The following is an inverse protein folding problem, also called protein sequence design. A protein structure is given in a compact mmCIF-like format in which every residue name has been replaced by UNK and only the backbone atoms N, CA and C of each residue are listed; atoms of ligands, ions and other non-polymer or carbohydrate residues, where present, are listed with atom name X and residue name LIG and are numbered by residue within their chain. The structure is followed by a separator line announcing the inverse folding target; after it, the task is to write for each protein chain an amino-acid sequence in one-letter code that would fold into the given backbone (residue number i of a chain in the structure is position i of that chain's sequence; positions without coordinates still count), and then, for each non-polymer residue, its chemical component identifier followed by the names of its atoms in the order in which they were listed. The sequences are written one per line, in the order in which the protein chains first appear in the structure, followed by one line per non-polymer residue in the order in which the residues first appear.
data_IF_904324171807
#
_entry.id   IF_904324171807
#
_cell.length_a   1.000
_cell.length_b   1.000
_cell.length_c   1.000
_cell.angle_alpha   90.00
_cell.angle_beta   90.00
_cell.angle_gamma   90.00
#
_symmetry.space_group_name_H-M   'P 1'
#
loop_
_entity.id
_entity.type
_entity.pdbx_description
1 polymer ?
#
# COMPACT_ATOMS: atom_id res chain seq x y z
N UNK A 1 57.96 -48.57 18.14
CA UNK A 1 56.72 -48.50 19.07
C UNK A 1 56.00 -47.65 18.90
N UNK A 2 55.06 -47.39 18.35
CA UNK A 2 54.55 -46.20 18.03
C UNK A 2 53.57 -45.40 18.68
N UNK A 3 53.68 -44.19 18.92
CA UNK A 3 52.49 -43.32 19.85
C UNK A 3 52.36 -41.79 18.97
N UNK A 4 51.69 -42.06 17.93
CA UNK A 4 50.67 -41.14 17.76
C UNK A 4 50.79 -39.96 17.93
N UNK A 5 50.83 -39.10 16.86
CA UNK A 5 50.07 -38.00 16.02
C UNK A 5 48.60 -36.97 17.02
N UNK A 6 48.62 -35.75 17.50
CA UNK A 6 47.70 -35.23 17.56
C UNK A 6 47.73 -33.97 16.96
N UNK A 7 46.54 -33.64 16.03
CA UNK A 7 46.77 -32.39 15.15
C UNK A 7 45.50 -31.71 15.70
N UNK A 8 45.91 -30.27 15.82
CA UNK A 8 44.88 -28.85 16.02
C UNK A 8 43.46 -28.79 16.27
N UNK A 9 42.76 -28.36 17.30
CA UNK A 9 41.77 -27.78 16.74
C UNK A 9 41.73 -26.34 17.88
N UNK A 10 41.71 -25.31 16.91
CA UNK A 10 41.63 -24.55 16.95
C UNK A 10 40.34 -23.64 17.36
N UNK A 11 39.67 -22.94 18.52
CA UNK A 11 38.39 -22.74 19.62
C UNK A 11 38.09 -21.93 18.31
N UNK A 12 37.09 -21.24 17.45
CA UNK A 12 36.89 -20.46 17.13
C UNK A 12 35.76 -19.82 18.09
N UNK A 13 35.64 -18.58 18.38
CA UNK A 13 35.00 -18.18 19.26
C UNK A 13 33.38 -17.94 18.21
N UNK A 14 32.11 -18.75 18.66
CA UNK A 14 30.82 -18.34 18.14
C UNK A 14 31.07 -17.20 18.88
N UNK A 15 30.47 -16.14 18.28
CA UNK A 15 30.30 -14.89 18.70
C UNK A 15 28.86 -14.86 18.42
N UNK A 16 27.55 -15.46 19.90
CA UNK A 16 26.59 -15.68 20.01
C UNK A 16 25.57 -14.40 19.55
N UNK A 17 25.35 -14.89 18.47
CA UNK A 17 24.10 -14.47 17.58
C UNK A 17 23.47 -13.99 18.89
N UNK A 18 23.24 -13.16 19.44
CA UNK A 18 21.59 -12.92 20.03
C UNK A 18 20.48 -12.79 19.23
N UNK A 19 19.52 -13.64 19.69
CA UNK A 19 18.24 -13.70 18.38
C UNK A 19 17.51 -12.20 19.20
N UNK A 20 17.49 -11.27 18.26
CA UNK A 20 16.76 -10.27 18.35
C UNK A 20 15.59 -11.29 18.07
N UNK A 21 14.76 -11.67 18.90
CA UNK A 21 13.28 -12.24 18.89
C UNK A 21 12.16 -10.80 18.57
N UNK A 22 12.06 -10.44 17.43
CA UNK A 22 10.79 -9.87 17.37
C UNK A 22 9.78 -10.51 16.21
N UNK A 23 9.20 -11.76 16.31
CA UNK A 23 8.18 -12.22 15.41
C UNK A 23 7.05 -11.73 16.18
N UNK A 24 6.37 -10.90 15.49
CA UNK A 24 5.24 -10.09 15.45
C UNK A 24 4.03 -11.00 16.03
N UNK A 25 4.08 -12.68 15.59
CA UNK A 25 3.24 -13.16 15.44
C UNK A 25 3.46 -14.98 16.03
N UNK A 26 2.78 -15.49 15.95
CA UNK A 26 3.16 -16.94 16.19
C UNK A 26 1.98 -17.56 15.18
N UNK A 27 2.63 -18.63 14.60
CA UNK A 27 2.42 -19.75 12.95
C UNK A 27 2.23 -20.80 14.12
N UNK A 28 0.70 -20.97 14.35
CA UNK A 28 0.08 -22.73 14.89
C UNK A 28 -0.11 -23.34 13.48
N UNK A 29 0.38 -24.43 13.16
CA UNK A 29 0.86 -25.28 12.52
C UNK A 29 -0.73 -26.35 12.49
N UNK A 30 -1.51 -26.40 11.64
CA UNK A 30 -2.77 -26.58 11.68
C UNK A 30 -3.43 -27.40 10.24
N UNK A 31 -2.10 -28.31 10.08
CA UNK A 31 -2.27 -28.58 8.48
C UNK A 31 -3.58 -29.65 7.79
N UNK A 32 -4.07 -29.11 6.68
CA UNK A 32 -4.51 -29.90 5.84
C UNK A 32 -4.18 -31.15 5.93
N UNK A 33 -5.12 -32.47 5.97
CA UNK A 33 -4.42 -33.76 5.65
C UNK A 33 -5.30 -34.15 4.25
N UNK A 34 -4.11 -33.74 3.46
CA UNK A 34 -3.85 -34.05 1.81
C UNK A 34 -3.93 -35.91 1.93
N UNK A 35 -3.93 -36.44 2.21
CA UNK A 35 -4.17 -37.85 1.85
C UNK A 35 -3.12 -38.47 1.27
N UNK A 36 -2.03 -37.83 0.89
CA UNK A 36 -0.83 -38.37 0.47
C UNK A 36 -0.79 -37.66 -1.20
N UNK A 37 -2.13 -36.96 -1.03
CA UNK A 37 -2.22 -35.71 -2.39
C UNK A 37 -0.94 -34.94 -2.59
N UNK A 38 -0.24 -34.58 -3.51
CA UNK A 38 0.80 -33.31 -3.62
C UNK A 38 0.19 -32.42 -4.77
N UNK A 39 0.10 -31.53 -4.71
CA UNK A 39 -0.69 -30.13 -5.35
C UNK A 39 0.07 -30.70 -6.57
N UNK A 40 1.31 -30.33 -6.75
CA UNK A 40 2.63 -29.15 -7.42
C UNK A 40 3.55 -27.82 -6.02
N UNK A 41 4.09 -27.52 -7.06
CA UNK A 41 5.06 -26.20 -6.86
C UNK A 41 4.63 -25.15 -7.04
N UNK A 42 4.54 -24.32 -6.87
CA UNK A 42 3.64 -22.96 -7.32
C UNK A 42 5.75 -22.29 -7.78
N UNK A 43 5.27 -21.29 -9.16
CA UNK A 43 6.51 -20.22 -9.71
C UNK A 43 7.32 -19.57 -8.37
N UNK A 44 6.32 -19.11 -7.32
CA UNK A 44 6.95 -18.65 -5.89
C UNK A 44 6.54 -16.71 -6.60
N UNK A 45 5.70 -16.20 -7.22
CA UNK A 45 5.82 -15.22 -7.46
C UNK A 45 4.89 -14.22 -6.89
N UNK A 46 4.03 -14.42 -6.29
CA UNK A 46 2.43 -13.71 -5.52
C UNK A 46 2.63 -14.46 -4.29
N UNK A 47 1.94 -13.28 -3.33
CA UNK A 47 1.41 -13.44 -2.45
C UNK A 47 -0.25 -12.85 -2.43
N UNK A 48 -1.12 -13.44 -2.27
CA UNK A 48 -2.41 -13.12 -2.48
C UNK A 48 -2.96 -12.80 -1.23
N UNK A 49 -3.68 -12.01 -0.88
CA UNK A 49 -4.44 -11.17 -0.34
C UNK A 49 -5.80 -11.29 -0.48
N UNK A 50 -6.40 -12.19 0.77
CA UNK A 50 -7.87 -12.51 0.94
C UNK A 50 -8.66 -12.21 2.26
N UNK A 51 -9.81 -11.95 2.18
CA UNK A 51 -10.61 -12.25 3.06
C UNK A 51 -11.63 -13.43 2.88
N UNK A 52 -12.34 -14.16 3.89
CA UNK A 52 -12.89 -15.14 4.18
C UNK A 52 -14.51 -15.07 3.70
N UNK A 53 -15.17 -13.67 3.23
CA UNK A 53 -16.62 -13.73 2.87
C UNK A 53 -17.41 -13.84 3.55
N UNK A 54 -17.33 -14.47 4.71
CA UNK A 54 -18.45 -15.00 5.42
C UNK A 54 -19.07 -14.01 6.78
N UNK A 55 -20.00 -13.22 6.59
CA UNK A 55 -20.37 -12.29 7.27
C UNK A 55 -21.46 -12.98 8.20
N UNK A 56 -21.60 -14.52 8.27
CA UNK A 56 -22.30 -15.35 9.54
C UNK A 56 -20.78 -15.83 10.32
N UNK A 57 -19.65 -15.37 10.21
CA UNK A 57 -18.73 -16.39 11.08
C UNK A 57 -17.48 -15.51 11.45
N UNK A 58 -18.60 -14.48 12.70
CA UNK A 58 -17.57 -13.27 13.08
C UNK A 58 -17.09 -13.54 14.61
N UNK A 59 -17.24 -14.15 15.39
CA UNK A 59 -17.52 -14.88 16.65
C UNK A 59 -16.06 -14.87 17.11
N UNK A 60 -15.40 -15.04 18.06
CA UNK A 60 -14.46 -15.51 18.83
C UNK A 60 -13.09 -16.32 18.78
N UNK A 61 -14.03 -17.43 17.59
CA UNK A 61 -13.74 -18.74 17.34
C UNK A 61 -13.93 -18.87 15.85
N UNK A 62 -13.89 -17.12 15.09
CA UNK A 62 -13.93 -17.82 13.41
C UNK A 62 -13.32 -18.19 12.86
N UNK A 63 -11.79 -17.48 13.37
CA UNK A 63 -10.92 -18.60 12.44
C UNK A 63 -10.79 -20.13 12.73
N UNK A 64 -11.25 -20.47 13.48
CA UNK A 64 -11.24 -22.25 14.08
C UNK A 64 -12.22 -22.37 13.26
N UNK A 65 -13.66 -22.00 12.81
CA UNK A 65 -14.36 -22.29 12.12
C UNK A 65 -14.09 -22.32 10.81
N UNK A 66 -13.40 -21.33 9.68
CA UNK A 66 -12.84 -21.16 8.52
C UNK A 66 -11.93 -22.36 8.41
N UNK A 67 -11.06 -22.50 9.24
CA UNK A 67 -10.23 -23.72 9.12
C UNK A 67 -10.76 -24.82 9.30
N UNK A 68 -11.19 -25.20 9.90
CA UNK A 68 -12.21 -26.29 9.98
C UNK A 68 -13.25 -27.29 9.01
N UNK A 69 -13.64 -25.48 8.07
CA UNK A 69 -14.51 -25.83 7.41
C UNK A 69 -13.64 -25.84 5.75
N UNK A 70 -12.69 -25.41 5.70
CA UNK A 70 -11.46 -25.55 4.69
C UNK A 70 -11.19 -26.69 4.51
N UNK A 71 -10.61 -27.38 6.11
CA UNK A 71 -10.05 -28.65 6.31
C UNK A 71 -10.78 -29.88 5.43
N UNK A 72 -12.08 -29.50 5.72
CA UNK A 72 -13.43 -30.57 5.49
C UNK A 72 -13.69 -30.08 4.12
N UNK A 73 -13.48 -29.41 2.88
CA UNK A 73 -13.71 -29.18 1.55
C UNK A 73 -12.67 -28.42 0.80
N UNK A 74 -11.14 -29.18 1.14
CA UNK A 74 -10.04 -28.39 0.89
C UNK A 74 -10.24 -29.12 -0.49
N UNK A 75 -10.77 -29.70 -1.05
CA UNK A 75 -10.90 -30.39 -2.85
C UNK A 75 -11.86 -29.49 -3.60
N UNK A 76 -11.91 -28.36 -3.03
CA UNK A 76 -12.96 -27.49 -4.08
C UNK A 76 -11.99 -25.81 -3.70
N UNK A 77 -11.75 -25.32 -2.74
CA UNK A 77 -10.60 -24.41 -2.42
C UNK A 77 -10.08 -24.49 -0.96
N UNK A 78 -8.84 -24.03 -1.23
CA UNK A 78 -7.72 -23.87 0.16
C UNK A 78 -6.82 -22.55 0.00
N UNK A 79 -6.62 -21.92 1.01
CA UNK A 79 -5.41 -21.46 0.71
C UNK A 79 -4.00 -21.55 1.78
N UNK A 80 -3.13 -21.43 1.92
CA UNK A 80 -1.62 -21.93 3.03
C UNK A 80 -1.70 -21.21 4.00
N UNK A 81 -2.47 -19.97 3.96
CA UNK A 81 -2.60 -19.49 5.61
C UNK A 81 -3.98 -18.65 6.18
N UNK A 82 -4.55 -18.56 7.32
CA UNK A 82 -5.24 -18.04 7.95
C UNK A 82 -5.64 -17.33 9.11
N UNK A 83 -5.55 -16.06 8.77
CA UNK A 83 -5.09 -14.86 10.51
C UNK A 83 -6.91 -14.83 10.75
N UNK A 84 -6.86 -14.55 12.16
CA UNK A 84 -7.90 -14.25 12.71
C UNK A 84 -8.11 -14.34 14.31
N UNK A 85 -9.20 -14.12 15.11
CA UNK A 85 -9.92 -14.51 16.51
C UNK A 85 -8.34 -14.21 17.61
N UNK A 86 -8.24 -12.76 17.34
CA UNK A 86 -7.16 -12.07 18.28
C UNK A 86 -5.81 -12.03 17.83
N UNK A 87 -5.36 -11.97 16.77
CA UNK A 87 -4.22 -11.81 15.96
C UNK A 87 -3.13 -13.46 15.72
N UNK A 88 -4.21 -14.49 15.68
CA UNK A 88 -3.53 -16.14 15.19
C UNK A 88 -3.33 -16.26 14.49
N UNK A 89 -2.33 -16.72 13.54
CA UNK A 89 -1.98 -17.12 12.22
C UNK A 89 -2.11 -18.59 12.48
N UNK A 90 -2.87 -19.30 11.48
CA UNK A 90 -3.04 -20.56 10.96
C UNK A 90 -2.33 -21.05 9.55
N UNK A 91 -1.18 -21.98 9.56
CA UNK A 91 -0.78 -22.43 8.41
C UNK A 91 -1.79 -23.98 7.75
N UNK A 92 -2.11 -23.97 7.45
CA UNK A 92 -3.05 -24.75 6.60
C UNK A 92 -2.46 -25.58 5.55
N UNK A 93 -1.54 -24.97 4.99
CA UNK A 93 -0.76 -25.80 3.72
C UNK A 93 0.44 -24.89 3.54
N UNK A 94 1.61 -25.95 3.31
CA UNK A 94 3.16 -25.65 3.04
C UNK A 94 2.91 -24.47 1.69
N UNK A 95 3.81 -23.45 2.25
CA UNK A 95 3.86 -22.03 1.20
C UNK A 95 4.93 -22.41 0.26
N UNK A 96 4.87 -21.97 -0.94
CA UNK A 96 5.41 -22.68 -2.30
C UNK A 96 4.60 -23.81 -3.02
N UNK A 97 4.05 -24.43 -2.26
CA UNK A 97 2.92 -25.63 -2.93
C UNK A 97 1.65 -24.71 -3.67
N UNK A 98 1.62 -25.37 -4.96
CA UNK A 98 0.10 -25.07 -5.68
C UNK A 98 -0.93 -24.67 -4.68
N UNK A 99 -1.72 -23.79 -4.55
CA UNK A 99 -3.26 -23.62 -3.46
C UNK A 99 -4.43 -23.05 -4.49
N UNK A 100 -5.59 -22.93 -4.20
CA UNK A 100 -6.96 -23.19 -5.02
C UNK A 100 -7.89 -22.03 -4.34
N UNK A 101 -7.23 -21.13 -4.16
CA UNK A 101 -8.06 -19.67 -3.78
C UNK A 101 -8.54 -18.86 -4.73
N UNK A 102 -7.55 -18.28 -5.88
CA UNK A 102 -7.93 -16.64 -6.55
C UNK A 102 -7.33 -17.61 -8.53
N UNK A 103 -8.15 -18.81 -8.42
CA UNK A 103 -7.96 -19.22 -9.80
C UNK A 103 -7.26 -19.44 -10.57
N UNK A 104 -6.72 -20.45 -11.77
CA UNK A 104 -5.68 -21.03 -12.15
C UNK A 104 -3.97 -20.56 -12.66
N UNK A 105 -4.25 -19.29 -12.49
CA UNK A 105 -2.94 -18.62 -12.96
C UNK A 105 -2.82 -18.26 -11.67
N UNK A 106 -3.07 -17.62 -10.82
CA UNK A 106 -2.82 -16.79 -9.77
C UNK A 106 -2.32 -18.23 -8.69
N UNK A 107 -3.23 -19.59 -8.34
CA UNK A 107 -2.68 -20.84 -7.73
C UNK A 107 -1.53 -21.30 -8.25
N UNK A 108 -0.80 -21.11 -9.64
CA UNK A 108 -0.01 -21.49 -9.94
C UNK A 108 1.59 -20.87 -9.87
N UNK A 109 0.87 -19.35 -8.95
CA UNK A 109 1.62 -18.08 -8.76
C UNK A 109 2.25 -18.27 -7.79
N UNK A 110 1.16 -18.47 -6.70
CA UNK A 110 1.09 -17.93 -5.61
C UNK A 110 2.00 -18.48 -4.54
N UNK A 111 3.24 -18.51 -3.98
CA UNK A 111 4.19 -18.54 -2.95
C UNK A 111 3.22 -18.99 -2.08
N UNK A 112 2.19 -18.46 -1.29
CA UNK A 112 1.30 -18.00 -0.44
C UNK A 112 -0.24 -17.08 -0.97
N UNK A 113 -1.30 -18.01 -0.45
CA UNK A 113 -2.32 -17.00 -0.32
C UNK A 113 -3.11 -16.83 1.49
N UNK A 114 -3.68 -15.71 1.84
CA UNK A 114 -3.46 -15.38 2.98
C UNK A 114 -5.19 -14.77 3.14
N UNK A 115 -5.94 -15.92 4.15
CA UNK A 115 -7.35 -15.20 4.32
C UNK A 115 -7.07 -14.69 5.52
N UNK A 116 -8.18 -13.67 5.46
CA UNK A 116 -8.38 -12.69 7.14
C UNK A 116 -9.98 -13.10 7.51
N UNK A 117 -10.34 -13.73 8.51
CA UNK A 117 -11.35 -14.21 9.10
C UNK A 117 -12.36 -12.65 9.33
N UNK A 118 -13.30 -13.02 9.30
CA UNK A 118 -13.87 -11.79 9.73
C UNK A 118 -14.24 -11.68 11.40
N UNK A 119 -14.50 -10.50 11.93
CA UNK A 119 -14.83 -10.41 13.25
C UNK A 119 -16.02 -9.69 13.15
N UNK A 120 -16.45 -9.06 14.27
CA UNK A 120 -17.55 -7.91 14.82
C UNK A 120 -17.03 -7.38 15.82
N UNK A 121 -15.57 -7.82 16.31
CA UNK A 121 -15.08 -6.97 17.59
C UNK A 121 -13.74 -6.44 17.46
N UNK A 122 -14.10 -5.05 17.27
CA UNK A 122 -12.56 -3.62 16.94
C UNK A 122 -11.71 -4.06 17.28
N UNK A 123 -11.31 -4.65 19.02
CA UNK A 123 -9.66 -4.84 19.40
C UNK A 123 -9.56 -6.33 18.90
N UNK A 124 -10.48 -7.24 18.30
CA UNK A 124 -9.91 -8.68 17.74
C UNK A 124 -9.48 -7.90 16.75
N UNK A 125 -10.28 -7.32 15.96
CA UNK A 125 -9.77 -7.15 14.26
C UNK A 125 -9.07 -5.81 14.01
N UNK A 126 -8.26 -5.57 15.12
CA UNK A 126 -6.69 -4.66 15.68
C UNK A 126 -5.05 -5.25 15.52
N UNK A 127 -5.87 -6.56 16.45
CA UNK A 127 -4.94 -7.44 16.24
C UNK A 127 -4.49 -8.01 15.50
N UNK A 128 -6.18 -8.88 14.65
CA UNK A 128 -6.37 -9.83 13.29
C UNK A 128 -5.22 -9.12 11.89
N UNK A 129 -5.56 -7.47 11.58
CA UNK A 129 -5.15 -6.84 10.82
C UNK A 129 -3.70 -6.90 11.34
N UNK A 130 -3.10 -6.46 12.44
CA UNK A 130 -1.41 -6.35 12.33
C UNK A 130 -1.18 -7.55 12.16
N UNK A 131 -1.47 -8.74 12.87
CA UNK A 131 -0.87 -10.16 12.16
C UNK A 131 -0.93 -10.38 10.75
N UNK A 132 -2.00 -9.69 9.98
CA UNK A 132 -2.24 -10.12 8.40
C UNK A 132 -1.26 -9.16 7.88
N UNK A 133 -1.07 -8.24 8.21
CA UNK A 133 0.04 -7.33 7.66
C UNK A 133 1.24 -7.80 7.79
N UNK A 134 1.73 -7.86 8.92
CA UNK A 134 3.20 -8.27 9.50
C UNK A 134 3.26 -9.92 8.60
N UNK A 135 2.52 -10.95 8.26
CA UNK A 135 2.40 -11.72 7.76
C UNK A 135 2.76 -11.63 6.26
N UNK A 136 1.96 -11.28 5.78
CA UNK A 136 2.00 -10.52 4.28
C UNK A 136 3.92 -10.16 3.85
N UNK A 137 4.19 -9.13 5.00
CA UNK A 137 5.44 -8.46 4.58
C UNK A 137 6.72 -9.83 4.84
N UNK A 138 6.54 -10.72 6.21
CA UNK A 138 7.24 -11.49 5.81
C UNK A 138 7.64 -12.52 4.78
N UNK A 139 6.08 -12.88 4.28
CA UNK A 139 6.16 -13.78 3.20
C UNK A 139 6.68 -13.35 1.87
N UNK A 140 6.27 -11.91 1.78
CA UNK A 140 6.69 -11.00 0.47
C UNK A 140 8.51 -11.34 0.70
N UNK A 141 9.35 -10.98 1.83
CA UNK A 141 10.56 -10.69 2.19
C UNK A 141 11.10 -12.30 1.61
N UNK A 142 10.38 -13.36 2.09
CA UNK A 142 10.75 -14.50 1.58
C UNK A 142 11.18 -14.77 0.46
N UNK A 143 10.32 -14.31 -0.52
CA UNK A 143 10.40 -14.51 -2.14
C UNK A 143 11.06 -13.12 -2.89
N UNK A 144 12.08 -12.35 -1.86
CA UNK A 144 12.63 -11.09 -2.35
C UNK A 144 11.68 -10.17 -2.55
N UNK A 145 10.12 -10.34 -3.12
CA UNK A 145 9.38 -8.65 -3.43
C UNK A 145 9.71 -7.68 -2.67
N UNK A 146 9.09 -6.27 -2.66
CA UNK A 146 9.04 -5.28 -2.58
C UNK A 146 8.18 -4.99 -1.62
N UNK A 147 7.15 -4.38 -0.95
CA UNK A 147 6.44 -3.90 -0.06
C UNK A 147 4.82 -3.24 -0.89
N UNK A 148 4.91 -3.20 -2.56
CA UNK A 148 4.23 -2.63 -2.97
C UNK A 148 2.84 -3.27 -3.47
N UNK A 149 1.72 -2.87 -3.41
CA UNK A 149 0.39 -3.42 -3.15
C UNK A 149 -0.15 -3.20 -4.11
N UNK A 150 -0.75 -4.16 -5.45
CA UNK A 150 -1.30 -4.05 -6.38
C UNK A 150 -0.48 -3.51 -7.12
N UNK A 151 0.77 -3.55 -7.34
CA UNK A 151 1.54 -2.76 -8.11
C UNK A 151 1.67 -2.78 -10.03
N UNK A 152 1.06 -3.62 -10.63
CA UNK A 152 0.73 -3.98 -11.82
C UNK A 152 1.75 -4.99 -12.38
N UNK A 153 2.97 -5.42 -11.80
CA UNK A 153 4.06 -6.15 -12.18
C UNK A 153 2.97 -7.77 -12.22
N UNK A 154 2.56 -8.13 -11.36
CA UNK A 154 2.17 -9.69 -11.36
C UNK A 154 3.05 -10.47 -10.99
N UNK A 155 4.19 -9.84 -10.13
CA UNK A 155 4.84 -10.52 -9.31
C UNK A 155 4.77 -9.29 -7.70
N UNK A 156 4.98 -10.24 -6.72
CA UNK A 156 4.91 -9.85 -5.36
C UNK A 156 3.75 -9.34 -4.55
N UNK A 157 3.12 -8.50 -4.12
CA UNK A 157 1.49 -8.55 -3.04
C UNK A 157 0.12 -8.06 -3.88
N UNK A 158 -0.52 -8.88 -4.46
CA UNK A 158 -1.76 -9.22 -5.24
C UNK A 158 -2.77 -8.89 -3.94
N UNK A 159 -3.84 -8.15 -4.65
CA UNK A 159 -5.41 -8.48 -3.74
C UNK A 159 -6.14 -9.31 -4.76
N UNK A 160 -6.99 -10.24 -4.04
CA UNK A 160 -7.91 -11.05 -4.66
C UNK A 160 -8.46 -10.15 -6.53
N UNK A 161 -9.49 -8.69 -5.59
CA UNK A 161 -9.46 -7.71 -6.91
C UNK A 161 -8.67 -7.55 -7.56
N UNK A 162 -7.72 -7.47 -7.55
CA UNK A 162 -6.77 -7.61 -8.67
C UNK A 162 -6.32 -8.26 -9.72
N UNK A 163 -6.07 -9.42 -9.21
CA UNK A 163 -6.20 -10.71 -9.60
C UNK A 163 -7.58 -10.79 -10.50
N UNK A 164 -8.81 -10.38 -10.31
CA UNK A 164 -9.99 -10.50 -10.94
C UNK A 164 -9.96 -9.83 -12.26
N UNK A 165 -9.40 -8.37 -11.37
CA UNK A 165 -9.34 -7.58 -12.56
C UNK A 165 -8.35 -7.54 -14.07
N UNK A 166 -7.16 -8.03 -13.55
CA UNK A 166 -5.86 -8.45 -14.19
C UNK A 166 -6.34 -9.45 -15.20
N UNK A 167 -6.63 -11.00 -14.46
CA UNK A 167 -6.11 -12.27 -15.32
C UNK A 167 -7.82 -13.15 -15.11
N UNK A 168 -8.36 -13.22 -14.00
CA UNK A 168 -9.74 -13.80 -13.80
C UNK A 168 -10.50 -13.71 -12.60
N UNK A 169 -11.83 -13.49 -12.76
CA UNK A 169 -12.51 -13.83 -11.29
C UNK A 169 -13.79 -12.97 -11.06
N UNK A 170 -14.48 -13.10 -9.96
CA UNK A 170 -15.93 -11.81 -9.80
C UNK A 170 -15.26 -11.52 -8.41
N UNK A 171 -13.85 -12.40 -8.04
CA UNK A 171 -13.65 -12.10 -6.31
C UNK A 171 -13.01 -10.18 -6.06
N UNK A 172 -13.54 -9.84 -5.45
CA UNK A 172 -13.05 -8.32 -4.96
C UNK A 172 -12.40 -7.89 -3.79
N UNK A 173 -12.16 -9.16 -2.49
CA UNK A 173 -11.65 -8.90 -1.18
C UNK A 173 -10.22 -8.80 -1.81
N UNK A 174 -9.65 -8.04 -0.68
CA UNK A 174 -10.25 -7.56 1.32
C UNK A 174 -10.74 -6.64 1.32
N UNK A 175 -10.66 -5.56 -0.10
CA UNK A 175 -11.26 -4.57 0.25
C UNK A 175 -12.39 -3.96 1.08
N UNK A 176 -13.68 -4.88 0.50
CA UNK A 176 -15.14 -4.99 0.66
C UNK A 176 -15.08 -4.85 2.52
N UNK A 177 -13.93 -5.57 3.05
CA UNK A 177 -13.74 -6.26 4.86
C UNK A 177 -13.37 -4.63 5.28
N UNK A 178 -12.62 -4.52 5.00
CA UNK A 178 -11.22 -3.78 5.41
C UNK A 178 -11.65 -2.18 5.38
N UNK A 179 -12.49 -1.78 4.43
CA UNK A 179 -13.25 -0.80 4.35
C UNK A 179 -14.46 0.00 5.54
N UNK A 180 -14.89 -1.63 5.93
CA UNK A 180 -15.60 -1.97 6.90
C UNK A 180 -15.14 -1.42 8.37
N UNK A 181 -13.94 -1.34 8.10
CA UNK A 181 -13.04 -1.57 9.78
C UNK A 181 -12.31 0.18 9.53
N UNK A 182 -12.83 0.58 8.37
CA UNK A 182 -11.92 2.15 8.15
C UNK A 182 -10.52 2.09 7.23
N UNK A 183 -10.50 1.30 6.97
CA UNK A 183 -8.73 0.55 6.24
C UNK A 183 -9.14 0.85 4.89
N UNK A 184 -8.55 1.55 4.27
CA UNK A 184 -8.28 1.96 2.45
C UNK A 184 -7.37 0.89 1.92
N UNK A 185 -7.23 1.21 0.92
CA UNK A 185 -6.20 0.58 0.03
C UNK A 185 -5.27 0.92 0.24
N UNK A 186 -5.25 2.42 0.39
CA UNK A 186 -3.83 3.32 0.92
C UNK A 186 -3.50 3.21 2.11
N UNK A 187 -4.22 3.02 2.99
CA UNK A 187 -4.04 2.63 4.37
C UNK A 187 -3.08 0.95 4.40
N UNK A 188 -4.01 0.14 3.83
CA UNK A 188 -3.37 -1.17 3.87
C UNK A 188 -1.99 -0.88 2.89
N UNK A 189 -1.54 -0.05 1.71
CA UNK A 189 -0.33 -0.11 1.02
C UNK A 189 0.62 0.51 2.35
N UNK A 190 0.33 1.93 2.68
CA UNK A 190 0.97 1.92 3.68
C UNK A 190 1.40 1.33 4.96
N UNK A 191 0.65 0.42 5.65
CA UNK A 191 0.49 -0.40 6.51
C UNK A 191 1.88 -1.64 5.97
N UNK A 192 1.64 -2.23 4.95
CA UNK A 192 2.56 -3.05 4.28
C UNK A 192 3.98 -2.05 3.91
N UNK A 193 4.22 -0.89 4.24
CA UNK A 193 5.30 -0.33 3.71
C UNK A 193 6.24 -0.55 5.69
N UNK A 194 5.48 -0.36 6.26
CA UNK A 194 5.62 0.20 7.98
C UNK A 194 6.00 -0.86 8.43
N UNK A 195 4.90 -1.86 8.51
CA UNK A 195 4.61 -2.96 9.20
C UNK A 195 3.62 -1.92 10.53
N UNK A 196 3.14 -3.17 11.40
CA UNK A 196 2.18 -2.70 12.66
C UNK A 196 2.57 -3.78 13.72
N UNK A 197 2.66 -3.10 15.00
CA UNK A 197 3.04 -3.30 16.45
C UNK A 197 1.80 -5.03 16.38
N UNK A 198 2.58 -5.73 17.12
CA UNK A 198 1.75 -6.95 17.59
C UNK A 198 0.49 -6.61 18.04
N UNK A 199 0.33 -5.78 19.00
CA UNK A 199 -0.88 -5.55 20.08
C UNK A 199 -1.85 -5.36 19.17
N UNK A 200 -1.83 -4.52 17.84
CA UNK A 200 -2.80 -3.72 16.89
C UNK A 200 -2.84 -2.38 17.26
N UNK A 201 -1.81 -1.65 18.49
CA UNK A 201 -1.90 -0.41 18.83
C UNK A 201 -2.16 0.64 17.50
N UNK A 202 -1.25 0.42 16.86
CA UNK A 202 -1.34 1.52 15.87
C UNK A 202 -2.56 1.55 14.41
N UNK A 203 -2.96 0.17 14.72
CA UNK A 203 -4.39 0.31 14.06
C UNK A 203 -5.40 1.00 13.74
N UNK A 204 -5.44 1.68 13.18
CA UNK A 204 -6.73 2.77 12.92
C UNK A 204 -7.98 2.21 12.37
N UNK A 205 -8.68 1.82 13.44
CA UNK A 205 -10.30 1.25 12.62
C UNK A 205 -10.98 2.24 13.53
N UNK A 206 -12.24 2.10 12.61
CA UNK A 206 -13.84 3.33 12.99
C UNK A 206 -14.36 2.80 11.53
N UNK A 207 -15.26 2.09 12.06
CA UNK A 207 -16.83 1.94 12.19
C UNK A 207 -17.04 3.89 12.29
N UNK A 208 -17.53 4.41 12.06
CA UNK A 208 -18.77 5.61 12.66
C UNK A 208 -18.32 6.01 13.77
N UNK A 209 -17.28 7.17 13.57
CA UNK A 209 -17.65 8.46 14.05
C UNK A 209 -16.40 9.09 14.09
N UNK A 210 -16.28 10.30 13.33
CA UNK A 210 -15.43 10.99 12.93
C UNK A 210 -13.94 11.29 14.21
N UNK A 211 -12.42 10.65 13.35
CA UNK A 211 -11.81 10.68 14.59
C UNK A 211 -10.85 12.27 14.16
N UNK A 212 -10.64 12.71 16.06
CA UNK A 212 -10.13 14.07 16.03
C UNK A 212 -9.21 14.24 15.23
N UNK A 213 -9.51 15.28 14.08
CA UNK A 213 -9.25 15.33 12.61
C UNK A 213 -7.15 15.32 12.99
N UNK A 214 -6.67 14.72 12.07
CA UNK A 214 -5.26 14.66 12.30
C UNK A 214 -4.56 15.76 11.45
N UNK A 215 -5.36 16.41 10.50
CA UNK A 215 -4.76 17.03 9.52
C UNK A 215 -5.50 18.55 9.57
N UNK A 216 -4.80 19.61 9.47
CA UNK A 216 -4.99 21.28 9.75
C UNK A 216 -4.95 21.73 8.63
N UNK A 217 -6.28 22.56 8.67
CA UNK A 217 -6.19 23.79 7.32
C UNK A 217 -5.07 24.40 7.22
N UNK A 218 -4.05 24.31 5.81
CA UNK A 218 -3.49 24.86 5.52
C UNK A 218 -2.49 24.21 5.04
N UNK A 219 -2.65 22.75 5.85
CA UNK A 219 -1.74 21.93 5.48
C UNK A 219 -1.36 21.55 3.70
N UNK A 220 -0.22 21.16 3.12
CA UNK A 220 -0.16 20.47 1.84
C UNK A 220 0.02 18.90 2.28
N UNK A 221 -1.22 18.10 1.65
CA UNK A 221 -1.00 16.60 1.29
C UNK A 221 -0.52 16.21 0.02
N UNK A 222 -0.15 15.08 0.16
CA UNK A 222 -0.66 13.91 -0.73
C UNK A 222 -1.79 12.92 -0.40
N UNK A 223 -2.86 13.11 -1.25
CA UNK A 223 -3.88 12.01 -1.09
C UNK A 223 -3.78 11.30 -2.14
N UNK A 224 -4.63 9.90 -1.49
CA UNK A 224 -4.51 8.81 -2.45
C UNK A 224 -5.87 8.37 -3.31
N UNK A 225 -7.15 8.98 -2.17
CA UNK A 225 -8.39 8.94 -3.09
C UNK A 225 -8.79 10.34 -2.08
N UNK A 226 -10.10 10.97 -3.58
CA UNK A 226 -11.05 11.74 -2.90
C UNK A 226 -12.10 11.51 -3.13
N UNK A 227 -13.21 12.56 -2.55
CA UNK A 227 -14.42 11.94 -3.01
C UNK A 227 -15.37 13.74 -3.47
N UNK A 228 -16.13 13.01 -4.82
CA UNK A 228 -16.87 14.37 -5.06
C UNK A 228 -17.78 16.05 -4.35
N UNK A 229 -17.90 14.60 -3.58
CA UNK A 229 -19.12 15.64 -2.23
C UNK A 229 -18.79 15.04 -0.59
N UNK A 230 -18.80 15.86 0.46
CA UNK A 230 -18.40 15.64 1.63
C UNK A 230 -18.72 14.22 2.82
N UNK A 231 -20.10 14.10 1.59
CA UNK A 231 -21.10 12.53 2.34
C UNK A 231 -20.72 11.50 1.64
N UNK A 232 -20.23 11.52 0.43
CA UNK A 232 -19.98 10.59 -0.77
C UNK A 232 -19.64 9.71 0.43
N UNK A 233 -20.23 8.07 -0.23
CA UNK A 233 -19.45 6.87 0.72
C UNK A 233 -18.44 6.26 0.33
N UNK A 234 -17.51 5.61 0.84
CA UNK A 234 -16.70 5.11 -0.08
C UNK A 234 -16.49 3.89 -1.27
N UNK A 235 -17.44 3.47 -1.27
CA UNK A 235 -17.78 3.08 -3.21
C UNK A 235 -17.47 4.21 -4.04
N UNK A 236 -18.07 5.46 -3.55
CA UNK A 236 -18.04 6.70 -5.04
C UNK A 236 -16.30 7.23 -4.56
N UNK A 237 -14.96 6.81 -4.09
CA UNK A 237 -13.93 6.81 -4.01
C UNK A 237 -13.83 7.13 -5.54
N UNK A 238 -12.57 8.53 -5.85
CA UNK A 238 -11.74 8.80 -6.89
C UNK A 238 -10.58 8.35 -6.53
N UNK A 239 -9.29 7.73 -7.46
CA UNK A 239 -8.21 7.00 -6.97
C UNK A 239 -7.45 8.62 -7.51
N UNK A 240 -6.15 8.94 -6.67
CA UNK A 240 -5.97 10.15 -7.44
C UNK A 240 -4.78 10.00 -8.74
N UNK A 241 -4.78 8.89 -8.97
CA UNK A 241 -3.79 8.44 -9.91
C UNK A 241 -4.47 8.91 -11.26
N UNK A 242 -6.03 9.15 -11.18
CA UNK A 242 -6.88 9.32 -11.98
C UNK A 242 -7.35 11.07 -12.42
N UNK A 243 -6.52 11.50 -11.23
CA UNK A 243 -6.60 13.05 -11.58
C UNK A 243 -5.19 13.13 -12.02
N UNK A 244 -5.38 14.88 -12.29
CA UNK A 244 -3.98 15.64 -12.60
C UNK A 244 -3.57 15.51 -11.91
N UNK A 245 -3.71 15.66 -10.80
CA UNK A 245 -2.52 15.89 -9.59
C UNK A 245 -2.74 14.88 -8.34
N UNK A 246 -1.77 14.54 -7.29
CA UNK A 246 -1.90 14.28 -6.30
C UNK A 246 -1.93 14.80 -4.98
N UNK A 247 -1.43 16.10 -5.12
CA UNK A 247 -1.02 16.65 -4.35
C UNK A 247 -2.34 17.67 -4.15
N UNK A 248 -2.61 18.08 -2.91
CA UNK A 248 -3.40 19.61 -2.79
C UNK A 248 -3.18 20.19 -0.84
N UNK A 249 -3.96 21.13 -0.71
CA UNK A 249 -3.81 22.38 0.31
C UNK A 249 -5.23 21.67 1.20
N UNK A 250 -5.38 21.59 2.54
CA UNK A 250 -6.80 21.23 2.99
C UNK A 250 -7.16 22.74 2.58
N UNK A 251 -8.06 23.00 2.84
CA UNK A 251 -8.86 24.46 2.35
C UNK A 251 -10.06 24.72 3.80
N UNK A 252 -10.60 23.67 3.84
CA UNK A 252 -11.59 23.62 4.76
C UNK A 252 -11.65 22.24 5.53
N UNK A 253 -11.72 22.47 6.69
CA UNK A 253 -12.17 21.05 7.81
C UNK A 253 -13.09 21.24 7.72
N UNK A 254 -14.34 20.52 7.73
CA UNK A 254 -16.17 19.77 7.39
C UNK A 254 -16.40 18.87 8.87
N UNK A 255 -16.30 19.80 10.00
CA UNK A 255 -16.98 18.96 11.24
C UNK A 255 -17.80 18.18 10.69
N UNK A 256 -17.85 16.68 11.20
CA UNK A 256 -19.30 16.02 11.31
C UNK A 256 -19.33 15.22 10.05
N UNK A 257 -18.78 15.77 9.32
CA UNK A 257 -18.60 15.32 7.66
C UNK A 257 -18.00 13.51 7.51
N UNK A 258 -18.42 13.53 6.18
CA UNK A 258 -17.57 11.78 6.20
C UNK A 258 -16.34 12.22 5.40
N UNK A 259 -16.03 12.90 4.98
CA UNK A 259 -14.59 13.33 4.25
C UNK A 259 -14.78 14.73 4.55
N UNK A 260 -13.58 15.09 5.55
CA UNK A 260 -13.03 15.89 6.40
C UNK A 260 -12.53 17.04 6.14
N UNK A 261 -12.22 16.87 5.10
CA UNK A 261 -11.29 17.62 4.14
C UNK A 261 -11.57 18.05 3.04
N UNK A 262 -11.92 19.24 2.69
CA UNK A 262 -12.11 19.89 1.15
C UNK A 262 -10.62 20.27 1.32
N UNK A 263 -10.25 19.48 -0.04
CA UNK A 263 -8.82 19.55 -0.53
C UNK A 263 -8.71 20.08 -2.19
N UNK A 264 -8.40 21.59 -1.98
CA UNK A 264 -7.94 22.37 -3.40
C UNK A 264 -6.18 22.10 -3.41
N UNK A 265 -6.14 22.55 -4.97
CA UNK A 265 -5.18 22.88 -5.64
C UNK A 265 -5.31 24.03 -6.41
N UNK A 266 -4.60 25.24 -5.94
CA UNK A 266 -4.73 26.40 -6.05
C UNK A 266 -6.12 27.24 -6.64
N UNK A 267 -7.00 26.98 -5.76
CA UNK A 267 -8.26 27.71 -5.99
C UNK A 267 -9.11 26.58 -6.05
N UNK A 268 -8.92 25.75 -7.09
CA UNK A 268 -10.01 24.64 -7.93
C UNK A 268 -9.61 23.34 -6.83
N UNK A 269 -10.93 23.33 -6.31
CA UNK A 269 -11.20 21.98 -5.65
C UNK A 269 -11.42 20.77 -6.49
N UNK A 270 -10.64 19.87 -5.65
CA UNK A 270 -10.11 18.52 -6.20
C UNK A 270 -11.05 17.59 -5.62
N UNK A 271 -11.44 17.50 -4.82
CA UNK A 271 -12.83 17.02 -3.44
C UNK A 271 -12.40 17.08 -2.38
N UNK A 272 -13.33 16.39 -1.70
CA UNK A 272 -13.01 15.90 -0.44
C UNK A 272 -12.10 14.37 0.30
N UNK A 273 -11.60 14.56 1.22
CA UNK A 273 -10.63 13.73 1.51
C UNK A 273 -10.68 13.27 3.24
N UNK A 274 -10.90 12.12 3.60
CA UNK A 274 -10.30 11.88 5.25
C UNK A 274 -8.96 11.92 5.75
N UNK A 275 -8.73 11.42 6.78
CA UNK A 275 -7.18 10.98 7.90
C UNK A 275 -6.88 9.85 6.81
N UNK A 276 -7.66 8.61 6.31
CA UNK A 276 -7.31 7.61 5.40
C UNK A 276 -6.84 7.68 4.42
N UNK A 277 -7.44 8.93 3.51
CA UNK A 277 -7.57 9.17 2.04
C UNK A 277 -6.19 9.73 1.64
N UNK A 278 -5.81 10.35 2.90
CA UNK A 278 -4.22 11.06 2.89
C UNK A 278 -3.53 10.70 3.57
N UNK A 279 -2.21 10.40 2.18
CA UNK A 279 -0.61 9.65 2.59
C UNK A 279 -0.18 10.16 3.44
N UNK A 280 0.45 11.35 3.35
CA UNK A 280 1.33 12.08 4.03
C UNK A 280 1.22 13.71 3.65
N UNK A 281 2.18 14.89 4.68
CA UNK A 281 2.27 15.76 4.56
C UNK A 281 3.24 16.60 3.46
N UNK A 282 2.79 17.00 2.55
CA UNK A 282 3.64 17.25 1.62
C UNK A 282 4.85 18.16 1.54
N UNK A 283 4.30 18.96 2.85
CA UNK A 283 5.55 19.85 3.15
C UNK A 283 6.85 19.21 3.81
N UNK A 284 6.41 17.79 4.00
CA UNK A 284 7.89 17.42 4.82
C UNK A 284 8.37 16.14 4.10
N UNK A 285 7.59 15.88 3.31
CA UNK A 285 8.08 14.66 2.14
C UNK A 285 9.04 15.16 1.15
N UNK A 286 10.53 14.87 1.60
CA UNK A 286 11.66 15.04 0.07
C UNK A 286 11.14 13.90 -0.42
N UNK A 287 10.87 13.68 -1.52
CA UNK A 287 10.80 13.07 -2.69
C UNK A 287 11.82 12.21 -2.99
N UNK A 288 12.36 10.92 -2.18
CA UNK A 288 13.07 10.42 -2.77
C UNK A 288 12.90 8.86 -3.44
N UNK A 289 13.08 8.88 -4.38
CA UNK A 289 13.91 9.58 -5.89
C UNK A 289 12.81 10.71 -6.42
N UNK A 290 13.89 12.23 -6.85
CA UNK A 290 13.01 12.72 -6.99
C UNK A 290 12.74 12.33 -8.78
N UNK A 291 11.47 12.46 -8.93
CA UNK A 291 10.60 12.28 -10.27
C UNK A 291 11.23 12.95 -11.73
N UNK A 292 10.88 12.16 -12.36
CA UNK A 292 12.02 13.40 -13.54
C UNK A 292 10.30 13.70 -14.73
N UNK A 293 10.55 14.77 -15.15
CA UNK A 293 9.57 16.00 -16.43
C UNK A 293 10.44 15.81 -17.25
N UNK A 294 9.67 15.10 -18.18
CA UNK A 294 9.94 15.65 -20.06
C UNK A 294 9.50 16.90 -20.45
N UNK A 295 10.24 17.35 -21.16
CA UNK A 295 9.55 18.67 -21.62
C UNK A 295 9.06 18.63 -23.36
N UNK A 296 7.67 18.68 -23.50
CA UNK A 296 6.64 17.64 -24.86
C UNK A 296 6.67 19.42 -25.96
N UNK A 297 6.11 20.40 -25.29
CA UNK A 297 6.56 21.64 -26.29
C UNK A 297 7.40 22.33 -26.79
N UNK A 298 7.16 22.44 -27.90
CA UNK A 298 8.40 22.73 -29.05
C UNK A 298 8.85 24.24 -29.19
N UNK A 299 8.40 25.00 -28.07
CA UNK A 299 8.67 26.22 -27.79
C UNK A 299 9.73 26.15 -26.80
N UNK A 300 9.85 24.85 -26.00
CA UNK A 300 10.12 24.75 -24.68
C UNK A 300 9.88 25.72 -23.58
N UNK A 301 10.36 25.35 -22.46
CA UNK A 301 9.67 25.87 -20.88
C UNK A 301 10.90 26.69 -20.39
N UNK A 302 10.43 28.10 -19.87
CA UNK A 302 10.91 29.07 -19.24
C UNK A 302 10.80 28.69 -17.57
N UNK A 303 12.72 28.44 -17.38
CA UNK A 303 12.59 28.30 -15.73
C UNK A 303 12.35 29.67 -14.87
N UNK A 304 12.49 29.16 -13.39
CA UNK A 304 12.10 30.35 -12.59
C UNK A 304 12.72 30.04 -11.48
N UNK A 305 13.43 31.26 -11.23
CA UNK A 305 14.49 30.82 -9.73
C UNK A 305 14.15 31.48 -8.59
N UNK A 306 14.19 30.56 -7.81
CA UNK A 306 14.00 30.68 -6.32
C UNK A 306 12.29 30.60 -5.84
N UNK A 307 11.53 31.21 -7.39
CA UNK A 307 9.82 30.73 -6.58
C UNK A 307 9.33 30.35 -7.60
N UNK A 308 8.52 29.87 -7.49
CA UNK A 308 7.19 29.02 -8.85
C UNK A 308 5.97 30.67 -8.88
N UNK A 309 6.65 31.23 -9.86
CA UNK A 309 6.04 32.40 -10.20
C UNK A 309 6.82 32.93 -11.61
N UNK A 310 5.75 33.31 -12.72
CA UNK A 310 6.16 33.89 -14.18
C UNK A 310 7.20 35.00 -13.86
N UNK A 311 6.60 35.47 -12.90
CA UNK A 311 7.19 37.07 -12.21
C UNK A 311 8.41 36.96 -11.56
N UNK A 312 9.00 35.68 -11.60
CA UNK A 312 10.17 35.30 -10.80
C UNK A 312 11.80 35.44 -12.11
N UNK A 313 12.31 35.70 -11.36
CA UNK A 313 14.06 35.81 -12.24
C UNK A 313 14.20 34.50 -13.10
N UNK A 314 13.83 34.63 -14.32
CA UNK A 314 14.20 33.50 -15.51
C UNK A 314 15.82 32.95 -15.07
N UNK A 315 15.54 31.48 -14.89
CA UNK A 315 17.04 30.67 -14.50
C UNK A 315 17.53 30.14 -16.37
N UNK A 316 16.63 30.39 -17.18
CA UNK A 316 16.98 29.74 -18.41
C UNK A 316 15.61 29.43 -19.21
N UNK A 317 15.86 29.11 -20.25
CA UNK A 317 14.73 28.27 -21.42
C UNK A 317 15.20 26.95 -21.44
N UNK A 318 14.20 25.73 -21.54
CA UNK A 318 14.72 24.85 -21.68
C UNK A 318 14.07 23.87 -23.05
N UNK A 319 14.41 23.45 -24.24
CA UNK A 319 13.95 22.96 -25.32
C UNK A 319 12.98 21.93 -25.10
N UNK A 320 12.32 21.46 -26.10
CA UNK A 320 11.56 20.06 -25.82
C UNK A 320 12.54 19.04 -26.14
N UNK A 321 12.20 17.65 -24.76
CA UNK A 321 13.10 16.62 -24.91
C UNK A 321 13.61 16.88 -23.40
N UNK A 322 13.95 18.11 -22.73
CA UNK A 322 14.58 17.99 -21.18
C UNK A 322 13.78 17.22 -20.42
N UNK A 323 15.09 17.15 -20.23
CA UNK A 323 13.98 16.74 -18.38
C UNK A 323 14.79 17.10 -17.09
N UNK A 324 13.61 17.81 -16.33
CA UNK A 324 13.67 18.34 -15.45
C UNK A 324 13.62 17.39 -13.73
N UNK A 325 14.36 17.05 -13.38
CA UNK A 325 14.41 16.40 -11.88
C UNK A 325 13.70 17.10 -11.21
N UNK A 326 12.67 16.46 -10.23
CA UNK A 326 11.58 17.58 -8.92
C UNK A 326 11.26 16.70 -8.02
N UNK A 327 11.27 17.50 -7.44
CA UNK A 327 11.07 17.29 -6.40
C UNK A 327 9.87 17.87 -5.18
N UNK A 328 8.90 18.98 -6.12
CA UNK A 328 8.31 19.48 -5.24
C UNK A 328 7.10 20.09 -6.48
N UNK A 329 6.01 20.35 -6.27
CA UNK A 329 4.59 20.74 -7.10
C UNK A 329 4.26 21.85 -6.78
N UNK A 330 4.22 22.82 -7.01
CA UNK A 330 3.53 24.12 -6.81
C UNK A 330 2.49 24.32 -7.50
N UNK A 331 1.44 25.41 -7.02
CA UNK A 331 0.75 26.27 -8.68
C UNK A 331 0.69 27.79 -7.89
N UNK A 332 1.21 28.41 -8.67
CA UNK A 332 1.23 29.92 -8.83
C UNK A 332 0.75 30.27 -10.03
N UNK A 333 0.77 31.61 -10.24
CA UNK A 333 0.07 32.83 -11.39
C UNK A 333 -0.44 31.98 -12.58
N UNK A 334 -1.73 30.88 -12.00
CA UNK A 334 -2.93 29.93 -12.98
C UNK A 334 -2.09 28.64 -13.21
N UNK A 335 -0.48 28.28 -13.15
CA UNK A 335 -0.28 27.30 -13.88
C UNK A 335 0.61 26.03 -12.23
N UNK A 336 0.66 24.86 -13.06
CA UNK A 336 1.19 24.04 -12.54
C UNK A 336 2.80 24.17 -12.24
N UNK A 337 3.76 24.11 -11.40
CA UNK A 337 4.93 24.30 -11.02
C UNK A 337 5.33 23.47 -10.54
N UNK A 338 6.71 22.54 -11.55
CA UNK A 338 7.47 21.42 -10.78
C UNK A 338 8.68 22.50 -10.39
N UNK A 339 8.94 21.79 -8.78
CA UNK A 339 10.26 22.57 -8.32
C UNK A 339 11.21 21.67 -8.26
N UNK A 340 12.71 21.99 -8.25
CA UNK A 340 13.78 20.96 -8.04
C UNK A 340 15.34 21.78 -7.89
N UNK A 341 15.96 21.18 -7.63
CA UNK A 341 17.48 21.96 -7.65
C UNK A 341 18.53 21.85 -7.95
N UNK A 342 19.19 22.62 -8.51
CA UNK A 342 20.38 22.40 -9.38
C UNK A 342 21.74 21.91 -8.62
N UNK A 343 22.74 21.29 -9.62
CA UNK A 343 23.89 20.85 -8.96
C UNK A 343 24.52 21.90 -8.24
N UNK A 344 24.66 23.27 -7.96
CA UNK A 344 24.69 24.38 -6.82
C UNK A 344 23.90 24.58 -6.09
N UNK A 345 22.68 24.16 -5.44
CA UNK A 345 21.96 24.20 -4.66
C UNK A 345 21.01 25.09 -5.20
N UNK A 346 20.71 25.52 -5.97
CA UNK A 346 19.20 26.54 -7.25
C UNK A 346 18.17 26.23 -6.80
N UNK A 347 17.21 26.65 -6.41
CA UNK A 347 16.06 26.32 -6.34
C UNK A 347 15.53 26.46 -7.36
N UNK A 348 14.44 25.70 -8.70
CA UNK A 348 13.77 25.85 -9.81
C UNK A 348 12.82 25.23 -10.18
N UNK A 349 11.96 26.73 -10.94
CA UNK A 349 10.51 26.09 -10.57
C UNK A 349 10.36 26.11 -12.51
N UNK A 350 9.69 25.19 -13.04
CA UNK A 350 8.83 25.06 -14.23
C UNK A 350 7.41 25.08 -14.43
N UNK A 351 7.09 25.85 -15.06
CA UNK A 351 5.54 25.83 -15.25
C UNK A 351 4.86 24.33 -16.24
N UNK A 352 4.76 23.57 -16.12
CA UNK A 352 4.17 22.37 -16.35
C UNK A 352 2.85 22.03 -17.24
N UNK A 353 2.14 23.30 -17.22
CA UNK A 353 0.98 23.15 -17.70
C UNK A 353 -0.20 24.33 -17.10
N UNK A 354 -1.26 24.78 -17.42
CA UNK A 354 -2.05 25.50 -17.23
C UNK A 354 -2.64 24.77 -15.55
N UNK A 355 -3.27 25.20 -14.72
CA UNK A 355 -3.80 24.77 -13.34
C UNK A 355 -5.34 24.34 -13.70
N UNK A 356 -6.08 24.26 -15.20
CA UNK A 356 -7.08 23.71 -15.33
C UNK A 356 -7.97 22.27 -15.04
N UNK A 357 -7.03 21.52 -14.41
CA UNK A 357 -7.48 20.19 -14.07
C UNK A 357 -8.06 19.35 -15.59
N UNK A 358 -7.35 19.61 -16.67
CA UNK A 358 -7.02 18.64 -17.95
C UNK A 358 -5.61 18.25 -17.87
N UNK A 359 -5.12 17.17 -17.69
CA UNK A 359 -3.85 16.63 -17.92
C UNK A 359 -3.96 16.25 -19.47
N UNK A 360 -4.65 16.64 -20.33
CA UNK A 360 -3.97 17.04 -21.91
C UNK A 360 -3.19 18.58 -22.05
N UNK A 361 -3.63 19.16 -21.33
CA UNK A 361 -3.07 20.37 -21.18
C UNK A 361 -1.96 20.55 -20.78
N UNK A 362 -1.17 19.41 -20.11
CA UNK A 362 0.42 19.55 -19.68
C UNK A 362 1.25 19.26 -20.72
N UNK A 363 2.41 20.45 -20.71
CA UNK A 363 3.88 20.32 -21.79
C UNK A 363 4.94 19.56 -21.62
N UNK A 364 4.01 18.48 -21.16
CA UNK A 364 5.34 16.76 -20.98
C UNK A 364 4.71 16.17 -20.58
N UNK A 365 5.45 15.28 -19.85
CA UNK A 365 5.07 14.14 -19.70
C UNK A 365 6.19 13.52 -18.00
N UNK A 366 5.58 13.06 -17.12
CA UNK A 366 6.60 12.28 -16.18
C UNK A 366 6.11 13.30 -15.04
N UNK A 367 5.30 13.92 -14.98
CA UNK A 367 4.16 14.98 -13.76
C UNK A 367 3.80 13.95 -13.35
#
# INVERSE_FOLDING_TARGET
MKKSFKMLLTLVLLIGFVPIGVNAYQVEQDPIDFGGYFPGYATNELIVLHESGNDKNVGADSLDRETSFMKRNWTRAYVSYFVGSGGRVKQLAPAGQIQWGAGATANAKAYAQIELARTNNKETFKKDYAAYVNLIRDLATQIGATFDLDDGTGYGIVTHDWITKNWWGDHTDPYGYLAQWGISKAQLAQDLQTGLPEDGSEVIVNPGNPNKPKYKVGQHVRFTTIYKNPDAPISQHINADTLWTEVGTITQRLDGRKNLYRIENSGKLLGYANDGDIAELWENSKPTPAKTFTIGVSEGIVLRNGAPSLSAPVYGVWPKGSQFKYDSVRVADGYVFLGGTDVNGTRIYIPVGPNDGNPDNTWGTGY
#
